data_IF_185780959237
#
_entry.id   IF_185780959237
#
_cell.length_a   1.000
_cell.length_b   1.000
_cell.length_c   1.000
_cell.angle_alpha   90.00
_cell.angle_beta   90.00
_cell.angle_gamma   90.00
#
_symmetry.space_group_name_H-M   'P 1'
#
loop_
_entity.id
_entity.type
_entity.pdbx_description
1 polymer ?
#
# COMPACT_ATOMS: atom_id res chain seq x y z
N UNK A 1 0.16 22.29 6.16
CA UNK A 1 1.48 21.44 7.25
C UNK A 1 1.38 20.38 7.03
N UNK A 2 2.90 19.96 7.15
CA UNK A 2 3.18 18.81 7.09
C UNK A 2 3.38 17.62 7.96
N UNK A 3 3.38 16.62 8.14
CA UNK A 3 3.65 15.67 8.78
C UNK A 3 4.69 15.50 9.02
N UNK A 4 5.61 14.88 9.99
CA UNK A 4 6.77 14.67 10.51
C UNK A 4 6.47 13.21 9.82
N UNK A 5 7.56 12.99 9.16
CA UNK A 5 8.26 11.80 8.93
C UNK A 5 9.31 10.59 9.60
N UNK A 6 7.89 9.44 9.67
CA UNK A 6 8.98 8.54 11.05
C UNK A 6 9.94 7.86 10.29
N UNK A 7 10.65 7.43 11.38
CA UNK A 7 12.06 6.79 10.78
C UNK A 7 12.09 4.98 10.89
N UNK A 8 11.93 4.55 9.76
CA UNK A 8 11.63 3.00 10.16
C UNK A 8 13.10 2.23 9.51
N UNK A 9 13.19 0.76 9.95
CA UNK A 9 13.85 0.34 9.52
C UNK A 9 13.64 -1.15 8.82
N UNK A 10 14.15 -1.32 7.49
CA UNK A 10 13.65 -2.49 7.35
C UNK A 10 14.13 -2.88 6.25
N UNK A 11 13.55 -4.58 6.03
CA UNK A 11 15.19 -5.02 5.06
C UNK A 11 14.34 -5.21 3.77
N UNK A 12 14.99 -5.09 2.43
CA UNK A 12 14.45 -4.63 1.32
C UNK A 12 15.15 -6.16 0.67
N UNK A 13 14.52 -6.53 -0.23
CA UNK A 13 14.96 -7.58 -1.15
C UNK A 13 15.93 -6.67 -1.68
N UNK A 14 17.27 -7.40 -2.42
CA UNK A 14 18.19 -6.81 -2.94
C UNK A 14 18.23 -6.19 -4.27
N UNK A 15 17.12 -6.44 -5.54
CA UNK A 15 16.70 -6.31 -6.61
C UNK A 15 16.18 -4.87 -6.61
N UNK A 16 15.25 -5.41 -5.27
CA UNK A 16 14.54 -3.86 -5.21
C UNK A 16 14.96 -2.49 -4.51
N UNK A 17 16.16 -2.94 -4.02
CA UNK A 17 17.29 -1.83 -3.18
C UNK A 17 17.84 -1.44 -4.45
N UNK A 18 18.80 -2.17 -5.45
CA UNK A 18 18.82 -1.97 -7.03
C UNK A 18 18.51 -1.06 -7.63
N UNK A 19 17.15 -1.55 -7.85
CA UNK A 19 16.30 -0.67 -8.32
C UNK A 19 16.02 1.06 -7.96
N UNK A 20 15.97 0.51 -6.64
CA UNK A 20 15.34 2.06 -6.11
C UNK A 20 16.43 2.86 -6.32
N UNK A 21 18.04 2.46 -6.23
CA UNK A 21 19.24 3.26 -6.31
C UNK A 21 19.43 3.64 -7.92
N UNK A 22 19.15 2.85 -8.58
CA UNK A 22 19.02 3.35 -9.87
C UNK A 22 18.15 4.33 -10.37
N UNK A 23 16.77 4.56 -9.58
CA UNK A 23 15.82 5.29 -9.93
C UNK A 23 16.98 7.16 -9.53
N UNK A 24 17.49 6.59 -8.12
CA UNK A 24 17.62 7.98 -7.89
C UNK A 24 18.80 8.40 -8.88
N UNK A 25 20.21 7.49 -9.08
CA UNK A 25 20.83 7.72 -10.24
C UNK A 25 20.51 8.39 -11.34
N UNK A 26 19.71 7.80 -11.83
CA UNK A 26 18.88 8.57 -13.01
C UNK A 26 18.24 9.68 -13.04
N UNK A 27 18.42 10.13 -11.38
CA UNK A 27 17.71 11.14 -11.69
C UNK A 27 15.51 11.54 -11.75
N UNK A 28 15.19 10.39 -11.40
CA UNK A 28 14.11 9.63 -11.41
C UNK A 28 13.42 10.03 -9.95
N UNK A 29 14.23 10.07 -9.47
CA UNK A 29 13.88 9.89 -7.35
C UNK A 29 14.68 10.89 -6.89
N UNK A 30 14.50 11.70 -5.56
CA UNK A 30 15.05 12.32 -5.09
C UNK A 30 16.14 11.47 -4.16
N UNK A 31 15.85 10.17 -3.56
CA UNK A 31 16.70 9.29 -2.91
C UNK A 31 15.86 7.80 -2.80
N UNK A 32 16.36 6.87 -1.79
CA UNK A 32 15.62 5.58 -1.84
C UNK A 32 14.62 5.65 -0.88
N UNK A 33 14.31 6.66 -0.15
CA UNK A 33 13.55 6.93 0.51
C UNK A 33 11.87 7.27 0.24
N UNK A 34 12.58 8.49 -0.86
CA UNK A 34 11.23 9.24 -1.53
C UNK A 34 11.04 7.96 -2.73
N UNK A 35 11.64 6.92 -3.02
CA UNK A 35 11.10 5.80 -3.90
C UNK A 35 10.17 5.03 -2.89
N UNK A 36 10.46 4.57 -1.97
CA UNK A 36 9.57 3.62 -1.17
C UNK A 36 8.46 4.32 -0.80
N UNK A 37 8.40 5.85 0.14
CA UNK A 37 7.49 6.26 -0.08
C UNK A 37 6.40 6.28 -1.17
N UNK A 38 7.04 6.78 -2.03
CA UNK A 38 5.67 6.77 -3.56
C UNK A 38 5.20 5.71 -3.71
N UNK A 39 6.03 4.62 -3.40
CA UNK A 39 5.37 3.06 -3.76
C UNK A 39 4.77 2.47 -2.78
N UNK A 40 4.67 2.92 -1.20
CA UNK A 40 3.74 2.66 -0.60
C UNK A 40 2.75 3.94 -0.22
N UNK A 41 2.65 5.15 -0.99
CA UNK A 41 1.94 5.54 -1.29
C UNK A 41 0.88 5.03 -2.58
N UNK A 42 1.04 4.66 -3.73
CA UNK A 42 0.89 4.10 -4.42
C UNK A 42 -0.09 2.47 -3.85
N UNK A 43 0.71 2.07 -3.13
CA UNK A 43 -0.31 1.12 -2.31
C UNK A 43 -1.75 1.46 -2.27
N UNK A 44 -1.53 2.41 -0.95
CA UNK A 44 -2.64 3.05 -0.15
C UNK A 44 -3.77 3.64 -1.30
N UNK A 45 -2.84 4.62 -2.43
CA UNK A 45 -4.12 4.78 -2.94
C UNK A 45 -4.86 4.01 -4.09
N UNK A 46 -4.56 2.89 -4.21
CA UNK A 46 -4.90 1.31 -5.06
C UNK A 46 -6.09 0.93 -4.00
N UNK A 47 -5.25 0.52 -2.67
CA UNK A 47 -6.43 -0.29 -1.75
C UNK A 47 -7.68 0.99 -1.58
N UNK A 48 -6.96 1.98 -1.39
CA UNK A 48 -8.38 3.20 -1.42
C UNK A 48 -9.58 3.21 -2.62
N UNK A 49 -9.12 2.56 -4.26
CA UNK A 49 -9.81 2.67 -5.18
C UNK A 49 -10.56 1.48 -4.70
N UNK A 50 -9.99 0.58 -4.60
CA UNK A 50 -10.43 -1.32 -4.69
C UNK A 50 -11.69 -1.05 -3.69
N UNK A 51 -11.09 -0.42 -2.92
CA UNK A 51 -12.50 -0.44 -1.46
C UNK A 51 -13.83 0.50 -1.76
N UNK A 52 -13.42 1.30 -2.69
CA UNK A 52 -14.41 2.47 -3.22
C UNK A 52 -15.14 2.04 -4.00
N UNK A 53 -14.31 0.81 -5.38
CA UNK A 53 -15.18 0.28 -5.86
C UNK A 53 -16.22 -0.64 -5.80
N UNK A 54 -15.85 -1.67 -4.55
CA UNK A 54 -16.24 -2.72 -3.91
C UNK A 54 -17.86 -1.99 -3.06
N UNK A 55 -17.46 -0.84 -2.60
CA UNK A 55 -18.82 -0.10 -2.08
C UNK A 55 -20.00 0.28 -3.13
N UNK A 56 -19.09 0.70 -4.21
CA UNK A 56 -20.00 1.01 -5.04
C UNK A 56 -20.87 -0.11 -5.87
N UNK A 57 -20.27 -1.29 -5.74
CA UNK A 57 -21.02 -2.54 -6.47
C UNK A 57 -21.94 -2.95 -5.28
N UNK A 58 -21.49 -2.80 -4.25
CA UNK A 58 -22.41 -2.86 -2.57
C UNK A 58 -23.48 -2.48 -2.76
N UNK A 59 -23.67 -0.96 -3.24
CA UNK A 59 -24.85 0.10 -3.06
C UNK A 59 -25.60 -0.48 -4.36
N UNK A 60 -25.37 -1.71 -5.54
CA UNK A 60 -26.08 -2.07 -6.48
C UNK A 60 -26.43 -3.55 -6.04
N UNK A 61 -25.73 -3.78 -5.03
CA UNK A 61 -26.11 -5.54 -4.80
C UNK A 61 -26.83 -5.59 -3.21
N UNK A 62 -27.10 -7.03 -2.96
CA UNK A 62 -27.52 -7.39 -1.63
C UNK A 62 -26.96 -6.76 -0.46
N UNK A 63 -26.63 -5.40 0.56
CA UNK A 63 -26.44 -4.95 1.25
C UNK A 63 -25.53 -6.23 2.46
N UNK A 64 -26.22 -6.71 3.23
CA UNK A 64 -25.67 -7.84 3.65
C UNK A 64 -24.85 -8.98 3.21
N UNK A 65 -25.02 -9.58 1.55
CA UNK A 65 -23.93 -10.16 1.67
C UNK A 65 -22.59 -9.19 0.68
N UNK A 66 -23.07 -8.26 0.67
CA UNK A 66 -21.89 -7.12 0.67
C UNK A 66 -20.94 -6.94 1.81
N UNK A 67 -21.80 -6.86 2.92
CA UNK A 67 -20.88 -6.50 4.63
C UNK A 67 -19.91 -7.81 4.24
N UNK A 68 -20.49 -8.98 4.31
CA UNK A 68 -19.82 -10.12 4.33
C UNK A 68 -18.82 -10.13 4.12
N UNK A 69 -18.58 -9.81 2.70
CA UNK A 69 -17.49 -9.72 1.31
C UNK A 69 -16.76 -8.84 1.95
N UNK A 70 -16.90 -7.85 2.32
CA UNK A 70 -16.00 -6.76 2.82
C UNK A 70 -15.06 -6.79 4.30
N UNK A 71 -15.85 -7.75 5.37
CA UNK A 71 -15.19 -8.31 6.39
C UNK A 71 -14.29 -9.44 6.27
N UNK A 72 -14.54 -10.40 5.11
CA UNK A 72 -13.94 -11.35 4.78
C UNK A 72 -12.58 -10.66 4.37
N UNK A 73 -12.30 -9.58 3.78
CA UNK A 73 -11.52 -8.92 3.14
C UNK A 73 -10.53 -8.80 3.75
N UNK A 74 -11.27 -7.67 5.26
CA UNK A 74 -10.96 -6.95 5.94
C UNK A 74 -10.08 -7.91 6.98
N UNK A 75 -10.48 -9.19 6.89
CA UNK A 75 -9.98 -10.20 7.89
C UNK A 75 -8.78 -10.79 7.57
N UNK A 76 -8.64 -11.11 5.98
CA UNK A 76 -7.74 -11.67 5.21
C UNK A 76 -6.35 -9.94 5.65
N UNK A 77 -6.99 -9.07 5.33
CA UNK A 77 -5.90 -7.86 5.27
C UNK A 77 -5.18 -8.16 6.91
N UNK A 78 -5.97 -8.70 7.76
CA UNK A 78 -5.15 -8.52 8.79
C UNK A 78 -4.30 -9.31 9.56
N UNK A 79 -4.28 -10.65 8.87
CA UNK A 79 -3.62 -11.49 9.03
C UNK A 79 -2.60 -11.64 7.95
N UNK A 80 -2.31 -10.44 7.37
CA UNK A 80 -1.18 -10.94 6.10
C UNK A 80 -0.28 -10.28 7.17
N UNK A 81 0.49 -10.70 7.12
CA UNK A 81 2.27 -10.47 8.19
C UNK A 81 2.33 -9.11 7.61
N UNK A 82 2.34 -7.80 8.34
CA UNK A 82 3.13 -6.64 8.01
C UNK A 82 4.30 -6.55 8.56
N UNK A 83 5.00 -7.60 9.39
CA UNK A 83 6.21 -7.26 9.68
C UNK A 83 6.69 -8.82 9.83
N UNK A 84 7.59 -8.67 9.33
CA UNK A 84 8.03 -10.10 9.28
C UNK A 84 9.65 -10.18 9.37
N UNK A 85 10.15 -11.24 9.70
CA UNK A 85 10.61 -10.95 10.19
C UNK A 85 11.61 -12.21 9.33
#
# INVERSE_FOLDING_TARGET
MSERKTRVTVTIDPRLAAYAEQLVESGKAESVSAVINGALSERVERDRRIRRRWKELAAQADPAKVERMLAHVEAQRAQLPLTHR
#
